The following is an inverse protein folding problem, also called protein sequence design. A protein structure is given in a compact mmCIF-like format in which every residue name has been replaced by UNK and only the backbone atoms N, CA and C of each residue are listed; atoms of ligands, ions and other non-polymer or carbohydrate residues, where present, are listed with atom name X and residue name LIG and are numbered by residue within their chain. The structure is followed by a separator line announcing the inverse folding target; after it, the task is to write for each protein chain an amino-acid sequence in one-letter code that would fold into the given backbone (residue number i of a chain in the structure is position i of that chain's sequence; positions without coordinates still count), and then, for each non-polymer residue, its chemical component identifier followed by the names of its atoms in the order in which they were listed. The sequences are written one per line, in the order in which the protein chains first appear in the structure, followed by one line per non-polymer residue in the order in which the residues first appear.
data_IF_591903996957
#
_entry.id   IF_591903996957
#
_cell.length_a   1.000
_cell.length_b   1.000
_cell.length_c   1.000
_cell.angle_alpha   90.00
_cell.angle_beta   90.00
_cell.angle_gamma   90.00
#
_symmetry.space_group_name_H-M   'P 1'
#
loop_
_entity.id
_entity.type
_entity.pdbx_description
1 polymer ?
#
# COMPACT_ATOMS: atom_id res chain seq x y z
N UNK A 1 2.26 20.58 -7.41
CA UNK A 1 2.75 20.60 -8.94
C UNK A 1 1.18 19.52 -9.70
N UNK A 2 0.10 19.86 -9.95
CA UNK A 2 -1.26 19.38 -10.20
C UNK A 2 -0.54 18.96 -11.91
N UNK A 3 -0.14 17.63 -12.15
CA UNK A 3 0.19 16.93 -13.02
C UNK A 3 -1.01 16.94 -13.91
N UNK A 4 -1.17 17.34 -15.26
CA UNK A 4 -2.05 17.72 -15.96
C UNK A 4 -2.59 16.61 -15.91
N UNK A 5 -3.35 15.05 -15.66
CA UNK A 5 -3.67 13.77 -16.74
C UNK A 5 -5.07 14.77 -17.40
N UNK A 6 -5.41 14.61 -18.64
CA UNK A 6 -5.86 14.72 -19.62
C UNK A 6 -7.07 14.30 -18.81
N UNK A 7 -8.22 14.41 -18.01
CA UNK A 7 -9.81 14.05 -17.36
C UNK A 7 -10.62 13.63 -18.30
N UNK A 8 -10.37 14.03 -19.55
CA UNK A 8 -11.58 12.92 -20.62
C UNK A 8 -11.31 11.90 -20.93
N UNK A 9 -10.05 10.95 -20.57
CA UNK A 9 -9.51 9.69 -21.07
C UNK A 9 -9.52 8.77 -19.93
N UNK A 10 -9.72 9.29 -18.40
CA UNK A 10 -8.67 8.99 -17.40
C UNK A 10 -10.12 8.94 -16.08
N UNK A 11 -10.42 8.33 -15.70
CA UNK A 11 -11.09 8.91 -14.27
C UNK A 11 -10.40 8.47 -13.34
N UNK A 12 -10.23 10.10 -12.53
CA UNK A 12 -9.66 10.38 -11.24
C UNK A 12 -10.26 9.94 -10.05
N UNK A 13 -9.68 9.05 -8.89
CA UNK A 13 -10.48 9.23 -7.58
C UNK A 13 -9.42 9.71 -6.60
N UNK A 14 -9.41 10.00 -5.56
CA UNK A 14 -9.12 10.67 -4.11
C UNK A 14 -9.68 9.44 -3.71
N UNK A 15 -8.91 8.29 -2.48
CA UNK A 15 -9.28 7.90 -1.66
C UNK A 15 -8.41 7.63 -0.57
N UNK A 16 -8.64 8.07 0.74
CA UNK A 16 -7.85 8.34 2.09
C UNK A 16 -7.15 6.75 2.16
N UNK A 17 -7.94 5.78 2.20
CA UNK A 17 -7.46 4.75 2.91
C UNK A 17 -6.35 3.94 2.01
N UNK A 18 -6.07 4.76 1.24
CA UNK A 18 -4.52 4.37 0.60
C UNK A 18 -3.42 5.38 0.53
N UNK A 19 -3.74 6.37 1.66
CA UNK A 19 -2.51 6.83 2.30
C UNK A 19 -1.35 6.08 3.20
N UNK A 20 -0.62 7.09 3.38
CA UNK A 20 0.60 6.34 4.18
C UNK A 20 0.00 6.43 5.45
N UNK A 21 0.83 5.59 6.50
CA UNK A 21 0.85 5.43 7.49
C UNK A 21 1.06 6.55 7.91
N UNK A 22 -0.14 6.60 9.25
CA UNK A 22 0.01 8.28 10.23
C UNK A 22 1.41 8.15 11.48
N UNK A 23 2.21 8.85 10.39
CA UNK A 23 3.24 9.08 11.90
C UNK A 23 3.27 10.13 13.25
N UNK A 24 1.69 10.07 13.36
CA UNK A 24 1.63 11.19 14.69
C UNK A 24 1.95 12.51 14.25
N UNK A 25 2.57 13.41 15.36
CA UNK A 25 2.59 14.80 14.92
C UNK A 25 3.94 14.93 14.96
N UNK A 26 4.99 16.00 14.68
CA UNK A 26 6.00 15.81 14.09
C UNK A 26 6.83 15.96 15.24
N UNK A 27 8.02 15.51 15.21
CA UNK A 27 8.92 15.44 16.50
C UNK A 27 10.40 15.48 16.59
N UNK A 28 11.12 16.02 17.43
CA UNK A 28 12.79 15.68 16.78
C UNK A 28 13.38 14.79 15.77
N UNK A 29 14.13 15.12 15.08
CA UNK A 29 15.00 13.52 14.11
C UNK A 29 15.26 12.85 15.13
N UNK A 30 15.84 12.83 16.44
CA UNK A 30 16.60 11.75 17.00
C UNK A 30 15.28 10.71 18.14
N UNK A 31 14.05 11.25 18.38
CA UNK A 31 13.03 10.58 18.32
C UNK A 31 12.14 10.06 17.86
N UNK A 32 12.19 10.41 16.23
CA UNK A 32 12.28 9.27 14.83
C UNK A 32 12.88 8.47 14.82
N UNK A 33 14.12 8.23 14.94
CA UNK A 33 14.90 7.14 15.08
C UNK A 33 14.72 5.84 15.54
N UNK A 34 14.58 6.99 16.85
CA UNK A 34 14.51 5.97 18.03
C UNK A 34 12.92 5.42 18.07
N UNK A 35 11.65 5.53 17.60
CA UNK A 35 10.92 4.97 17.06
C UNK A 35 10.99 4.22 15.69
N UNK A 36 11.89 4.18 15.33
CA UNK A 36 11.54 3.80 14.02
C UNK A 36 12.67 2.24 14.22
N UNK A 37 13.67 2.66 14.96
CA UNK A 37 14.49 1.36 15.67
C UNK A 37 13.43 0.54 16.32
N UNK A 38 12.51 1.07 17.76
CA UNK A 38 12.06 0.25 18.02
C UNK A 38 11.07 -0.66 17.39
N UNK A 39 9.79 0.29 16.51
CA UNK A 39 9.25 -0.93 15.20
C UNK A 39 10.02 -1.47 14.84
N UNK A 40 11.30 -1.17 14.24
CA UNK A 40 11.90 -2.56 13.39
C UNK A 40 12.31 -3.63 14.49
N UNK A 41 12.91 -3.13 15.76
CA UNK A 41 13.50 -4.29 16.86
C UNK A 41 12.15 -5.50 17.03
N UNK A 42 10.66 -4.55 17.40
CA UNK A 42 9.61 -5.42 17.62
C UNK A 42 9.05 -5.66 16.55
N UNK A 43 8.07 -5.05 15.42
CA UNK A 43 7.10 -5.82 14.32
C UNK A 43 6.62 -4.48 13.74
N UNK A 44 7.39 -4.33 12.38
CA UNK A 44 6.83 -3.11 11.57
C UNK A 44 4.73 -3.02 11.39
N UNK A 45 4.91 -4.51 11.15
CA UNK A 45 3.09 -4.80 11.31
C UNK A 45 1.92 -4.37 12.24
N UNK A 46 3.16 -4.60 13.44
CA UNK A 46 2.37 -4.10 14.60
C UNK A 46 2.56 -3.33 15.88
N UNK A 47 3.90 -3.01 15.72
CA UNK A 47 4.22 -1.55 16.53
C UNK A 47 3.36 -0.30 16.09
N UNK A 48 2.74 0.26 16.86
CA UNK A 48 1.83 1.49 16.86
C UNK A 48 2.73 2.36 17.32
N UNK A 49 3.12 3.30 15.95
CA UNK A 49 3.46 5.05 16.57
C UNK A 49 2.82 5.64 17.30
N UNK A 50 3.79 6.49 18.58
CA UNK A 50 2.65 7.13 19.39
C UNK A 50 2.22 8.30 18.60
N UNK A 51 0.88 8.29 19.09
CA UNK A 51 -0.32 9.06 18.63
C UNK A 51 -0.51 8.88 16.88
N UNK A 52 -0.07 7.98 16.51
CA UNK A 52 -0.08 7.46 14.94
C UNK A 52 -0.77 6.28 14.73
N UNK A 53 -0.11 5.07 13.51
CA UNK A 53 -1.07 4.14 13.07
C UNK A 53 -0.19 3.28 13.34
N UNK A 54 -0.92 2.00 13.76
CA UNK A 54 0.09 0.42 13.23
C UNK A 54 -0.05 0.12 12.02
N UNK A 55 1.00 -1.17 11.41
CA UNK A 55 0.49 -1.59 10.24
C UNK A 55 -0.43 -2.29 10.31
N UNK A 56 -1.22 -2.63 10.92
CA UNK A 56 -2.42 -3.23 11.31
C UNK A 56 -3.48 -2.70 11.29
N UNK A 57 -3.70 -1.14 11.61
CA UNK A 57 -4.72 -0.25 11.60
C UNK A 57 -4.56 0.18 9.46
N UNK A 58 -3.51 0.12 9.27
CA UNK A 58 -3.37 0.73 7.41
C UNK A 58 -3.84 -0.67 7.16
N UNK A 59 -3.51 -2.20 7.45
CA UNK A 59 -3.97 -3.48 6.91
C UNK A 59 -5.83 -3.35 7.04
N UNK A 60 -6.27 -2.68 7.81
CA UNK A 60 -7.20 -2.44 8.30
C UNK A 60 -8.12 -1.50 7.26
N UNK A 61 -7.86 -0.61 7.06
CA UNK A 61 -8.58 0.34 5.79
C UNK A 61 -8.12 -0.04 4.38
N UNK A 62 -7.11 -0.21 4.22
CA UNK A 62 -6.15 -0.62 2.92
C UNK A 62 -7.42 -1.84 2.48
N UNK A 63 -8.06 -3.11 3.18
CA UNK A 63 -8.65 -4.12 3.30
C UNK A 63 -10.38 -3.53 2.96
N UNK A 64 -10.51 -1.91 3.54
CA UNK A 64 -12.21 -2.21 2.75
C UNK A 64 -11.96 -1.27 1.73
N UNK A 65 -10.75 -0.82 0.99
CA UNK A 65 -9.93 -0.06 0.23
C UNK A 65 -10.44 -1.06 -0.96
N UNK A 66 -9.86 -2.29 -0.86
CA UNK A 66 -9.81 -3.66 -1.61
C UNK A 66 -11.44 -4.37 -2.00
N UNK A 67 -12.07 -3.99 -0.94
CA UNK A 67 -13.72 -4.73 -1.61
C UNK A 67 -14.45 -3.45 -1.93
N UNK A 68 -13.92 -2.25 -1.98
CA UNK A 68 -14.46 -1.20 -3.09
C UNK A 68 -13.93 -1.67 -4.83
N UNK A 69 -12.44 -1.75 -4.56
CA UNK A 69 -12.25 -2.30 -5.63
C UNK A 69 -12.29 -3.59 -6.01
N UNK A 70 -12.61 -4.47 -5.83
CA UNK A 70 -13.42 -5.82 -6.35
C UNK A 70 -15.18 -5.40 -6.81
N UNK A 71 -15.65 -4.83 -5.78
CA UNK A 71 -17.01 -4.41 -6.51
C UNK A 71 -16.62 -3.70 -8.08
N UNK A 72 -15.64 -2.74 -7.99
CA UNK A 72 -15.14 -1.82 -9.48
C UNK A 72 -15.19 -2.83 -10.57
N UNK A 73 -14.31 -3.79 -10.26
CA UNK A 73 -13.42 -4.71 -10.98
C UNK A 73 -14.74 -5.50 -11.67
N UNK A 74 -15.98 -5.76 -11.03
CA UNK A 74 -16.71 -6.52 -11.91
C UNK A 74 -17.98 -5.52 -12.41
N UNK A 75 -18.17 -4.41 -12.64
CA UNK A 75 -18.97 -3.35 -13.63
C UNK A 75 -18.31 -3.29 -15.04
N UNK A 76 -19.35 -3.53 -16.16
CA UNK A 76 -18.80 -3.69 -17.19
C UNK A 76 -18.12 -3.27 -18.18
N UNK A 77 -18.50 -1.60 -17.34
CA UNK A 77 -17.66 -0.41 -18.23
C UNK A 77 -16.20 -0.26 -17.35
N UNK A 78 -15.36 -0.64 -16.22
CA UNK A 78 -14.65 -0.66 -15.58
C UNK A 78 -13.34 -1.03 -17.02
N UNK A 79 -12.68 0.11 -16.66
CA UNK A 79 -11.42 0.06 -17.54
C UNK A 79 -10.70 -0.57 -17.27
N UNK A 80 -9.46 -1.27 -18.23
CA UNK A 80 -8.91 -2.22 -18.62
C UNK A 80 -7.88 -2.69 -17.23
N UNK A 81 -7.11 -0.87 -16.77
CA UNK A 81 -6.06 -1.20 -16.25
C UNK A 81 -6.58 0.12 -15.29
N UNK A 82 -6.18 -0.46 -13.35
CA UNK A 82 -6.38 0.95 -13.17
C UNK A 82 -4.84 0.90 -12.44
N UNK A 83 -4.59 2.11 -12.37
CA UNK A 83 -3.11 2.76 -11.60
C UNK A 83 -3.89 3.37 -10.49
N UNK A 84 -3.36 2.59 -9.01
CA UNK A 84 -3.01 3.11 -7.87
C UNK A 84 -2.09 3.61 -7.63
N UNK A 85 -1.91 4.87 -7.38
CA UNK A 85 -0.70 5.67 -6.46
C UNK A 85 -1.08 5.91 -5.15
N UNK A 86 0.01 5.46 -4.49
CA UNK A 86 0.18 5.22 -3.01
C UNK A 86 1.57 5.46 -2.87
N UNK A 87 2.08 4.63 -1.34
CA UNK A 87 3.16 5.09 -0.51
C UNK A 87 3.26 3.66 -0.09
N UNK A 88 4.89 3.53 0.19
CA UNK A 88 5.84 2.60 0.30
C UNK A 88 5.28 1.60 1.33
N UNK A 89 4.59 1.53 2.70
CA UNK A 89 4.29 1.05 3.83
C UNK A 89 2.74 0.48 2.91
N UNK A 90 2.02 1.35 2.85
CA UNK A 90 0.70 0.97 2.53
C UNK A 90 0.44 0.07 1.08
N UNK A 91 1.75 -0.15 0.00
CA UNK A 91 1.48 -0.59 -0.78
C UNK A 91 2.07 -1.94 -0.76
N UNK A 92 2.90 -2.45 0.66
CA UNK A 92 3.00 -3.42 0.40
C UNK A 92 2.13 -4.47 1.44
N UNK A 93 1.20 -3.59 2.45
CA UNK A 93 0.17 -4.12 3.06
C UNK A 93 -1.25 -4.25 2.20
N UNK A 94 -1.25 -3.42 0.96
CA UNK A 94 -2.23 -3.97 0.12
C UNK A 94 -1.57 -5.03 -0.42
N UNK A 95 -0.58 -5.55 -1.00
CA UNK A 95 0.33 -6.99 -1.66
C UNK A 95 -0.22 -7.66 -0.32
N UNK A 96 0.58 -7.59 0.69
CA UNK A 96 0.29 -8.50 1.66
C UNK A 96 -1.42 -9.07 1.89
N UNK A 97 -2.44 -7.99 1.75
CA UNK A 97 -3.90 -8.49 1.90
C UNK A 97 -4.12 -9.02 0.52
N UNK A 98 -3.70 -8.49 -1.02
CA UNK A 98 -4.04 -9.16 -2.05
C UNK A 98 -4.18 -10.60 -1.98
N UNK A 99 -2.58 -11.13 -1.63
CA UNK A 99 -2.07 -12.38 -2.08
C UNK A 99 -1.81 -13.10 -0.61
N UNK A 100 -2.47 -12.81 0.43
CA UNK A 100 -2.71 -13.52 1.51
C UNK A 100 -1.55 -13.86 2.11
N UNK A 101 -0.43 -13.17 2.13
CA UNK A 101 0.63 -13.64 2.80
C UNK A 101 0.69 -13.29 4.08
N UNK A 102 1.60 -13.85 4.99
CA UNK A 102 1.96 -13.71 6.04
C UNK A 102 2.31 -12.65 6.72
N UNK A 103 2.50 -11.80 8.18
CA UNK A 103 2.93 -10.89 8.51
C UNK A 103 5.05 -11.01 8.36
N UNK A 104 5.33 -12.44 8.93
CA UNK A 104 6.87 -12.66 8.16
C UNK A 104 7.10 -12.48 7.06
N UNK A 105 5.94 -12.75 5.77
CA UNK A 105 6.29 -12.27 4.58
C UNK A 105 6.17 -11.36 4.00
N UNK A 106 5.57 -9.96 4.89
CA UNK A 106 5.38 -8.99 4.74
C UNK A 106 6.49 -8.36 5.38
N UNK A 107 7.18 -8.75 6.51
CA UNK A 107 7.86 -7.61 7.15
C UNK A 107 9.55 -8.31 6.12
N UNK A 108 9.84 -9.13 5.38
CA UNK A 108 10.75 -9.57 4.62
C UNK A 108 11.13 -8.89 3.34
N UNK A 109 10.23 -8.03 3.25
CA UNK A 109 9.92 -6.83 1.70
C UNK A 109 10.06 -5.69 2.73
N UNK A 110 11.27 -5.26 1.78
CA UNK A 110 11.88 -3.74 1.77
C UNK A 110 10.98 -2.48 1.17
N UNK A 111 10.40 -1.47 1.48
CA UNK A 111 9.73 -0.42 1.03
C UNK A 111 10.01 -0.39 -0.27
N UNK A 112 8.95 0.05 -1.46
CA UNK A 112 9.26 0.07 -3.25
C UNK A 112 10.55 1.60 -2.81
N UNK A 113 11.10 1.66 -4.19
CA UNK A 113 11.68 3.15 -4.15
C UNK A 113 11.09 4.05 -4.63
N UNK A 114 11.07 5.33 -4.52
CA UNK A 114 10.34 6.40 -5.00
C UNK A 114 10.03 5.75 -6.30
N UNK A 115 8.54 6.34 -6.69
CA UNK A 115 8.44 6.32 -7.98
C UNK A 115 8.17 4.99 -9.14
N UNK A 116 8.44 3.77 -8.02
CA UNK A 116 8.61 2.56 -8.70
C UNK A 116 7.41 2.08 -8.78
N UNK A 117 7.23 1.06 -10.27
CA UNK A 117 5.86 0.99 -10.60
C UNK A 117 5.59 -0.45 -10.04
N UNK A 118 4.86 -1.25 -9.94
CA UNK A 118 4.51 -2.53 -9.32
C UNK A 118 3.35 -2.83 -9.91
N UNK A 119 3.60 -4.04 -10.95
CA UNK A 119 1.99 -4.12 -11.98
C UNK A 119 2.03 -5.81 -11.70
N UNK A 120 0.46 -5.98 -11.32
CA UNK A 120 -0.34 -7.32 -11.02
C UNK A 120 -0.95 -7.44 -12.11
N UNK A 121 -0.80 -8.34 -13.12
CA UNK A 121 -1.58 -8.97 -14.06
C UNK A 121 -2.30 -9.87 -13.82
N UNK A 122 -3.86 -9.91 -14.08
CA UNK A 122 -4.54 -10.95 -14.34
C UNK A 122 -4.22 -12.19 -15.24
N UNK A 123 -3.98 -13.30 -14.71
CA UNK A 123 -3.70 -14.76 -15.58
C UNK A 123 -5.20 -14.90 -16.36
N UNK A 124 -4.60 -16.22 -17.12
CA UNK A 124 -6.03 -16.81 -17.55
C UNK A 124 -6.85 -17.44 -16.76
N UNK A 125 -6.13 -17.82 -15.60
CA UNK A 125 -6.73 -18.53 -14.95
C UNK A 125 -7.73 -17.56 -13.24
N UNK A 126 -7.70 -16.42 -14.14
CA UNK A 126 -8.39 -15.87 -13.37
C UNK A 126 -7.78 -14.67 -11.99
N UNK A 127 -6.52 -15.21 -11.71
CA UNK A 127 -5.90 -15.09 -10.75
C UNK A 127 -4.49 -13.94 -11.20
N UNK A 128 -4.32 -13.42 -10.13
CA UNK A 128 -3.01 -12.24 -10.32
C UNK A 128 -2.23 -12.67 -10.03
N UNK A 129 -1.17 -12.34 -10.42
CA UNK A 129 0.20 -12.25 -10.67
C UNK A 129 1.22 -11.06 -10.46
N UNK A 130 2.27 -10.99 -9.57
CA UNK A 130 2.83 -9.99 -9.31
C UNK A 130 4.19 -9.91 -10.85
N UNK A 131 4.04 -9.26 -11.90
CA UNK A 131 5.08 -9.08 -13.00
C UNK A 131 6.19 -8.28 -12.53
N UNK A 132 6.30 -7.65 -11.71
CA UNK A 132 7.41 -6.79 -10.90
C UNK A 132 8.37 -7.28 -9.96
N UNK A 133 9.36 -7.22 -10.14
CA UNK A 133 10.72 -7.66 -8.82
C UNK A 133 10.00 -7.05 -7.94
N UNK A 134 10.06 -7.47 -6.57
CA UNK A 134 10.24 -7.50 -5.15
C UNK A 134 11.24 -7.21 -4.87
N UNK A 135 11.87 -6.02 -3.89
CA UNK A 135 12.84 -6.24 -3.06
C UNK A 135 12.66 -6.73 -1.46
N UNK A 136 13.65 -7.93 -1.05
CA UNK A 136 13.27 -8.49 -0.01
C UNK A 136 14.71 -7.99 1.04
N UNK A 137 13.96 -8.20 2.18
CA UNK A 137 16.07 -8.02 3.28
C UNK A 137 16.61 -8.52 3.28
#
# INVERSE_FOLDING_TARGET
MKTKIETNVVKVIEDPRIRELDWGHLRHPDENEEIMRQRDDFSTFYYRIPDGESGADVFDRVSTFMETLYRDFRKRDYPQNALIVTHGLTLRLFLMRWFHWTVEEFERLRNPRNCQVVVMQKMANEHYEIISKLETR
#
